data_IF_500535235196
#
_entry.id   IF_500535235196
#
_cell.length_a   1.000
_cell.length_b   1.000
_cell.length_c   1.000
_cell.angle_alpha   90.00
_cell.angle_beta   90.00
_cell.angle_gamma   90.00
#
_symmetry.space_group_name_H-M   'P 1'
#
loop_
_entity.id
_entity.type
_entity.pdbx_description
1 polymer ?
#
# COMPACT_ATOMS: atom_id res chain seq x y z
N UNK A 1 -39.19 13.63 11.36
CA UNK A 1 -39.02 13.97 12.60
C UNK A 1 -38.47 13.21 13.48
N UNK A 2 -37.00 13.17 12.65
CA UNK A 2 -35.96 12.71 13.67
C UNK A 2 -34.95 13.73 13.71
N UNK A 3 -35.41 15.01 14.94
CA UNK A 3 -34.63 16.45 14.72
C UNK A 3 -33.30 15.98 15.17
N UNK A 4 -32.43 14.92 14.33
CA UNK A 4 -31.04 14.31 14.75
C UNK A 4 -30.37 15.09 13.25
N UNK A 5 -29.38 15.61 14.09
CA UNK A 5 -28.36 16.59 13.09
C UNK A 5 -27.61 15.51 12.19
N UNK A 6 -27.50 15.95 10.88
CA UNK A 6 -26.65 15.41 9.97
C UNK A 6 -25.44 14.56 10.35
N UNK A 7 -24.64 14.89 11.30
CA UNK A 7 -23.68 14.69 11.81
C UNK A 7 -23.74 12.94 12.58
N UNK A 8 -24.83 12.94 13.56
CA UNK A 8 -25.22 11.64 14.52
C UNK A 8 -25.58 11.01 13.01
N UNK A 9 -26.47 11.50 11.95
CA UNK A 9 -27.25 10.15 11.14
C UNK A 9 -26.31 9.81 10.11
N UNK A 10 -24.34 10.69 9.89
CA UNK A 10 -23.69 10.34 9.24
C UNK A 10 -23.14 8.92 10.27
N UNK A 11 -22.66 9.33 11.53
CA UNK A 11 -21.99 8.23 12.03
C UNK A 11 -22.75 6.72 12.28
N UNK A 12 -23.96 6.93 12.33
CA UNK A 12 -24.69 5.79 13.15
C UNK A 12 -25.17 5.19 11.48
N UNK A 13 -25.35 5.48 10.41
CA UNK A 13 -26.31 4.62 9.86
C UNK A 13 -24.98 4.72 8.19
N UNK A 14 -24.48 5.89 8.16
CA UNK A 14 -23.79 5.89 7.13
C UNK A 14 -22.13 4.90 6.98
N UNK A 15 -21.70 5.65 8.54
CA UNK A 15 -19.97 5.10 8.41
C UNK A 15 -20.16 2.97 8.29
N UNK A 16 -21.03 2.53 9.17
CA UNK A 16 -21.45 1.41 9.51
C UNK A 16 -21.22 0.61 8.02
N UNK A 17 -21.96 1.32 6.98
CA UNK A 17 -22.32 0.58 5.71
C UNK A 17 -21.00 0.83 4.85
N UNK A 18 -20.35 1.85 4.77
CA UNK A 18 -19.04 2.11 4.55
C UNK A 18 -17.76 1.53 4.55
N UNK A 19 -17.57 1.31 6.09
CA UNK A 19 -16.82 0.89 7.00
C UNK A 19 -16.14 -0.19 6.12
N UNK A 20 -16.45 -1.41 5.62
CA UNK A 20 -15.95 -2.70 4.93
C UNK A 20 -15.25 -2.51 3.79
N UNK A 21 -16.24 -1.43 2.60
CA UNK A 21 -15.58 -1.27 1.40
C UNK A 21 -14.68 -0.31 1.56
N UNK A 22 -14.46 0.59 2.36
CA UNK A 22 -13.49 1.41 2.25
C UNK A 22 -12.09 0.90 2.88
N UNK A 23 -12.64 -0.16 4.13
CA UNK A 23 -11.64 -0.94 4.08
C UNK A 23 -10.63 -1.60 3.66
N UNK A 24 -11.59 -2.24 2.76
CA UNK A 24 -11.34 -3.13 1.80
C UNK A 24 -10.37 -2.63 0.17
N UNK A 25 -11.04 -1.65 0.15
CA UNK A 25 -10.30 -0.42 -1.02
C UNK A 25 -9.19 0.28 -0.77
N UNK A 26 -8.70 0.31 0.64
CA UNK A 26 -7.47 0.80 1.59
C UNK A 26 -6.42 0.19 1.45
N UNK A 27 -6.76 -0.95 1.84
CA UNK A 27 -6.02 -2.39 1.46
C UNK A 27 -5.31 -2.75 0.36
N UNK A 28 -5.69 -2.54 -0.69
CA UNK A 28 -5.69 -2.74 -1.91
C UNK A 28 -4.70 -1.54 -3.04
N UNK A 29 -5.23 -0.48 -1.97
CA UNK A 29 -4.68 0.59 -2.44
C UNK A 29 -2.87 0.77 -1.90
N UNK A 30 -2.93 0.31 -0.60
CA UNK A 30 -1.50 0.73 -0.11
C UNK A 30 -0.66 -0.34 -0.88
N UNK A 31 -0.31 -1.33 -1.14
CA UNK A 31 0.62 -2.07 -1.68
C UNK A 31 0.83 -1.06 -3.61
N UNK A 32 -0.12 -0.68 -4.36
CA UNK A 32 0.00 -0.43 -5.53
C UNK A 32 0.88 1.10 -5.25
N UNK A 33 0.68 2.19 -4.46
CA UNK A 33 1.32 2.93 -3.80
C UNK A 33 2.56 2.99 -3.66
N UNK A 34 2.91 1.87 -2.47
CA UNK A 34 4.31 1.88 -2.52
C UNK A 34 4.88 1.33 -3.90
N UNK A 35 4.80 0.65 -4.72
CA UNK A 35 5.23 0.14 -6.10
C UNK A 35 5.57 1.36 -6.93
N UNK A 36 4.67 2.01 -6.97
CA UNK A 36 3.92 3.52 -7.36
C UNK A 36 5.43 4.63 -7.28
N UNK A 37 5.38 4.99 -5.81
CA UNK A 37 6.86 5.49 -5.38
C UNK A 37 8.17 4.94 -5.38
N UNK A 38 8.18 3.47 -5.30
CA UNK A 38 9.52 2.95 -5.75
C UNK A 38 9.73 2.96 -7.19
N UNK A 39 8.77 3.12 -7.70
CA UNK A 39 9.07 3.50 -9.64
C UNK A 39 9.73 4.79 -10.10
N UNK A 40 8.74 5.72 -9.05
CA UNK A 40 8.94 7.60 -9.27
C UNK A 40 10.33 7.40 -8.49
N UNK A 41 10.51 6.88 -7.85
CA UNK A 41 11.54 7.33 -6.90
C UNK A 41 13.39 6.49 -7.61
N UNK A 42 12.91 5.35 -8.89
CA UNK A 42 14.00 5.25 -9.25
C UNK A 42 14.41 5.46 -10.77
N UNK A 43 13.31 6.44 -11.13
CA UNK A 43 13.40 7.76 -12.22
C UNK A 43 14.33 8.44 -11.93
N UNK A 44 14.26 8.84 -10.28
CA UNK A 44 14.64 10.03 -10.13
C UNK A 44 14.03 10.92 -9.67
N UNK A 45 11.99 11.05 -9.91
CA UNK A 45 11.35 12.07 -10.08
C UNK A 45 10.62 11.67 -8.31
N UNK A 46 10.86 10.81 -7.41
CA UNK A 46 10.34 10.66 -6.32
C UNK A 46 11.01 11.49 -4.63
N UNK A 47 11.25 9.76 -4.21
CA UNK A 47 11.64 10.50 -2.63
C UNK A 47 13.00 11.04 -2.93
N UNK A 48 13.41 12.35 -2.35
CA UNK A 48 15.10 12.64 -2.89
C UNK A 48 15.97 12.57 -1.38
N UNK A 49 16.91 12.23 -1.45
CA UNK A 49 17.80 12.12 -0.45
C UNK A 49 17.60 13.78 0.49
N UNK A 50 17.88 13.53 1.85
CA UNK A 50 18.73 12.37 2.81
C UNK A 50 17.48 11.22 3.05
N UNK A 51 16.70 11.24 3.06
CA UNK A 51 15.22 10.23 3.27
C UNK A 51 15.44 9.00 2.45
N UNK A 52 15.66 7.72 2.97
CA UNK A 52 15.92 6.64 2.63
C UNK A 52 14.65 6.18 1.65
N UNK A 53 14.59 5.62 0.47
CA UNK A 53 13.74 5.34 -0.48
C UNK A 53 14.16 3.94 -1.37
N UNK A 54 13.40 2.62 -1.17
CA UNK A 54 13.87 1.81 -1.47
C UNK A 54 14.05 1.72 -3.52
N UNK A 55 13.43 2.70 -3.44
CA UNK A 55 13.41 2.88 -5.21
C UNK A 55 14.89 3.62 -5.37
N UNK A 56 15.09 4.31 -5.02
CA UNK A 56 16.55 5.35 -5.07
C UNK A 56 17.57 4.31 -4.86
N UNK A 57 17.55 3.47 -3.46
CA UNK A 57 18.12 1.90 -3.11
C UNK A 57 18.79 1.24 -4.00
N UNK A 58 18.24 0.71 -5.16
CA UNK A 58 17.57 0.04 -6.34
C UNK A 58 18.41 0.86 -7.46
N UNK A 59 18.65 2.28 -7.42
CA UNK A 59 19.04 3.29 -8.69
C UNK A 59 20.25 2.96 -8.47
N UNK A 60 20.71 3.54 -6.72
CA UNK A 60 21.99 3.47 -6.56
C UNK A 60 22.74 2.20 -6.75
N UNK A 61 22.21 0.88 -6.44
CA UNK A 61 22.89 -0.23 -6.81
C UNK A 61 23.95 -0.65 -8.25
N UNK A 62 23.59 0.02 -9.25
CA UNK A 62 23.68 0.19 -10.40
C UNK A 62 25.13 0.69 -10.42
N UNK A 63 25.85 0.95 -9.81
CA UNK A 63 27.24 1.23 -9.27
C UNK A 63 28.08 0.11 -9.07
N UNK A 64 27.49 -0.35 -7.79
CA UNK A 64 28.34 -1.71 -7.02
C UNK A 64 27.67 -2.69 -7.38
N UNK A 65 26.38 -3.42 -7.85
CA UNK A 65 26.21 -4.52 -8.28
C UNK A 65 26.88 -6.05 -8.50
N UNK A 66 27.28 -5.52 -9.56
CA UNK A 66 28.88 -6.74 -10.10
C UNK A 66 29.72 -6.85 -9.21
N UNK A 67 30.22 -5.97 -8.12
CA UNK A 67 31.03 -6.05 -7.10
C UNK A 67 30.67 -6.81 -5.53
N UNK A 68 28.92 -6.19 -5.51
CA UNK A 68 28.38 -6.66 -4.30
C UNK A 68 26.78 -6.74 -4.83
N UNK A 69 26.18 -8.04 -4.85
CA UNK A 69 25.18 -8.13 -5.50
C UNK A 69 24.14 -7.75 -4.82
N UNK A 70 24.47 -8.51 -3.38
CA UNK A 70 23.62 -7.49 -2.08
C UNK A 70 22.91 -6.55 -2.07
N UNK A 71 23.99 -5.39 -2.68
CA UNK A 71 23.41 -3.85 -2.60
C UNK A 71 21.74 -3.78 -3.34
N UNK A 72 21.72 -4.61 -4.46
CA UNK A 72 20.65 -4.65 -5.18
C UNK A 72 19.71 -5.66 -4.62
N UNK A 73 20.04 -6.55 -4.34
CA UNK A 73 18.82 -7.81 -4.07
C UNK A 73 18.47 -7.78 -2.76
N UNK A 74 19.46 -6.99 -1.56
CA UNK A 74 18.50 -6.49 -0.77
C UNK A 74 17.29 -5.82 -0.55
N UNK A 75 17.42 -4.36 -0.95
CA UNK A 75 16.29 -3.52 -1.05
C UNK A 75 15.13 -3.72 -2.40
N UNK A 76 15.74 -4.38 -3.52
CA UNK A 76 14.67 -5.33 -4.21
C UNK A 76 13.65 -6.18 -3.78
N UNK A 77 14.67 -6.95 -3.06
CA UNK A 77 13.89 -8.37 -2.25
C UNK A 77 12.67 -8.07 -1.38
N UNK A 78 13.29 -6.89 -0.42
CA UNK A 78 12.29 -6.20 0.64
C UNK A 78 11.13 -5.82 0.51
N UNK A 79 11.56 -4.78 -0.90
CA UNK A 79 10.29 -4.07 -1.79
C UNK A 79 9.23 -5.16 -2.07
N UNK A 80 9.59 -6.05 -2.95
CA UNK A 80 9.32 -7.57 -3.24
C UNK A 80 8.15 -8.31 -2.52
N UNK A 81 8.55 -8.45 -0.83
CA UNK A 81 8.02 -8.55 -0.03
C UNK A 81 7.40 -8.45 0.68
N UNK A 82 7.59 -6.46 0.84
CA UNK A 82 6.56 -6.06 1.14
C UNK A 82 5.00 -5.75 0.52
N UNK A 83 5.82 -5.86 -0.74
CA UNK A 83 4.27 -5.73 -1.81
C UNK A 83 3.20 -6.65 -1.84
N UNK A 84 4.04 -7.82 -1.78
CA UNK A 84 3.28 -9.13 -2.29
C UNK A 84 2.65 -9.60 -0.63
N UNK A 85 3.62 -9.00 0.53
CA UNK A 85 2.89 -9.66 1.98
C UNK A 85 1.55 -8.39 1.95
N UNK A 86 1.50 -6.99 1.19
CA UNK A 86 0.50 -6.20 1.33
C UNK A 86 -0.62 -6.50 0.82
N UNK A 87 -0.10 -7.04 -0.75
CA UNK A 87 -1.07 -7.47 -1.50
C UNK A 87 -1.93 -8.76 -1.11
N UNK A 88 -1.49 -9.90 -0.63
CA UNK A 88 -1.90 -11.06 -0.35
C UNK A 88 -2.83 -10.48 0.88
N UNK A 89 -2.58 -10.03 1.82
CA UNK A 89 -2.90 -9.44 3.11
C UNK A 89 -4.17 -8.52 2.60
N UNK A 90 -4.22 -7.85 1.57
CA UNK A 90 -5.32 -6.66 1.10
C UNK A 90 -6.28 -7.76 0.36
N UNK A 91 -6.18 -8.96 -0.12
CA UNK A 91 -7.30 -9.82 -0.51
C UNK A 91 -7.85 -10.56 0.59
N UNK A 92 -7.30 -10.87 1.46
CA UNK A 92 -7.34 -11.41 2.52
C UNK A 92 -8.29 -10.51 3.46
N UNK A 93 -8.26 -8.99 3.71
CA UNK A 93 -9.11 -8.22 4.40
C UNK A 93 -10.53 -8.26 3.98
N UNK A 94 -10.13 -7.80 2.02
CA UNK A 94 -11.17 -7.81 1.33
C UNK A 94 -12.77 -9.10 1.76
N UNK A 95 -11.53 -10.54 1.16
CA UNK A 95 -12.17 -11.85 1.53
C UNK A 95 -12.92 -11.48 2.90
N UNK A 96 -12.45 -11.36 3.83
CA UNK A 96 -12.99 -11.30 5.45
C UNK A 96 -14.18 -10.59 5.51
N UNK A 97 -14.22 -9.23 4.88
CA UNK A 97 -15.19 -8.20 4.77
C UNK A 97 -16.68 -8.21 3.68
N UNK A 98 -15.85 -9.35 2.74
CA UNK A 98 -17.29 -9.43 1.35
C UNK A 98 -18.43 -10.16 1.94
N UNK A 99 -19.86 -9.69 2.43
CA UNK A 99 -20.66 -10.09 2.96
C UNK A 99 -20.72 -11.25 1.98
N UNK A 100 -21.04 -10.67 0.26
CA UNK A 100 -21.12 -11.74 -0.68
C UNK A 100 -21.07 -13.25 -0.74
N UNK A 101 -19.68 -13.31 -0.37
CA UNK A 101 -18.81 -14.21 -0.53
C UNK A 101 -19.46 -15.44 0.26
N UNK A 102 -20.27 -15.50 1.02
CA UNK A 102 -21.41 -16.56 1.56
C UNK A 102 -22.91 -17.01 1.25
N UNK A 103 -22.71 -16.20 -0.16
CA UNK A 103 -24.40 -16.90 -0.64
C UNK A 103 -24.15 -17.71 -2.18
#
# INVERSE_FOLDING_TARGET
LSGWGTWRIARRELMPSLAAPVISYTALLVPGNIGTEAALSFLGVGIVPPTPSWGQMITDANTWYQAAPTYLLLPAGLLFLTVLSLTVFGEGVRAALDPRAQS
#
